data_IF_500344953649
#
_entry.id   IF_500344953649
#
_cell.length_a   1.000
_cell.length_b   1.000
_cell.length_c   1.000
_cell.angle_alpha   90.00
_cell.angle_beta   90.00
_cell.angle_gamma   90.00
#
_symmetry.space_group_name_H-M   'P 1'
#
loop_
_entity.id
_entity.type
_entity.pdbx_description
1 polymer ?
#
# COMPACT_ATOMS: atom_id res chain seq x y z
N UNK A 1 -54.02 36.74 58.33
CA UNK A 1 -53.64 36.33 59.71
C UNK A 1 -53.09 37.55 60.96
N UNK A 2 -53.20 38.15 61.88
CA UNK A 2 -52.51 39.37 62.23
C UNK A 2 -52.06 38.87 63.77
N UNK A 3 -50.76 39.23 64.00
CA UNK A 3 -49.81 39.88 65.44
C UNK A 3 -49.94 38.79 66.36
N UNK A 4 -48.97 38.53 67.05
CA UNK A 4 -49.03 39.15 68.36
C UNK A 4 -47.46 39.81 68.80
N UNK A 5 -47.90 41.24 69.55
CA UNK A 5 -46.92 42.08 69.87
C UNK A 5 -46.29 41.40 71.51
N UNK A 6 -45.01 41.18 71.82
CA UNK A 6 -44.23 40.84 73.28
C UNK A 6 -44.60 41.55 74.08
N UNK A 7 -44.68 41.91 75.30
CA UNK A 7 -45.21 42.20 76.58
C UNK A 7 -43.89 43.26 76.70
N UNK A 8 -44.20 44.46 78.20
CA UNK A 8 -43.27 45.30 78.29
C UNK A 8 -42.37 44.34 79.53
N UNK A 9 -41.07 44.60 79.37
CA UNK A 9 -39.77 43.83 80.07
C UNK A 9 -39.61 44.83 80.89
N UNK A 10 -39.20 44.58 82.58
CA UNK A 10 -39.35 45.90 83.60
C UNK A 10 -37.86 46.69 83.28
N UNK A 11 -38.39 47.97 84.09
CA UNK A 11 -37.20 48.86 84.08
C UNK A 11 -36.01 49.02 85.30
N UNK A 12 -34.58 48.95 84.56
CA UNK A 12 -33.71 48.53 85.38
C UNK A 12 -33.61 49.35 86.59
N UNK A 13 -33.21 49.00 87.57
CA UNK A 13 -32.61 49.56 88.75
C UNK A 13 -31.92 50.85 89.10
N UNK A 14 -32.07 51.76 89.45
CA UNK A 14 -31.00 53.03 89.47
C UNK A 14 -29.73 52.15 89.56
N UNK A 15 -28.66 52.64 88.23
CA UNK A 15 -27.07 52.00 88.44
C UNK A 15 -26.59 53.28 89.53
N UNK A 16 -25.87 53.00 90.06
CA UNK A 16 -24.90 53.64 90.80
C UNK A 16 -24.60 54.72 90.01
N UNK A 17 -24.39 56.26 90.27
CA UNK A 17 -23.78 57.24 90.07
C UNK A 17 -22.42 57.21 89.87
N UNK A 18 -21.65 56.87 88.73
CA UNK A 18 -20.43 56.96 88.63
C UNK A 18 -19.28 57.69 90.00
N UNK A 19 -18.59 57.66 90.51
CA UNK A 19 -17.97 58.06 91.29
C UNK A 19 -17.05 59.51 90.28
N UNK A 20 -16.56 60.25 90.66
CA UNK A 20 -16.25 61.72 89.96
C UNK A 20 -14.64 60.80 89.05
N UNK A 21 -14.29 60.81 88.37
CA UNK A 21 -13.43 60.03 88.12
C UNK A 21 -12.37 61.24 88.32
N UNK A 22 -10.99 60.40 89.24
CA UNK A 22 -10.00 61.49 89.68
C UNK A 22 -9.52 61.93 88.66
N UNK A 23 -9.44 63.34 88.86
CA UNK A 23 -8.93 64.98 88.02
C UNK A 23 -7.69 64.22 87.45
N UNK A 24 -6.96 63.97 86.76
CA UNK A 24 -5.42 63.15 86.42
C UNK A 24 -4.83 64.83 86.98
N UNK A 25 -3.37 64.63 87.80
CA UNK A 25 -2.33 65.36 88.11
C UNK A 25 -1.88 65.80 86.99
N UNK A 26 -1.55 66.85 86.72
CA UNK A 26 -1.31 67.56 85.37
C UNK A 26 0.39 66.76 85.28
N UNK A 27 1.06 66.56 85.98
CA UNK A 27 2.47 65.98 85.94
C UNK A 27 2.44 65.16 84.43
N UNK A 28 1.69 63.82 84.85
CA UNK A 28 1.31 62.78 84.16
C UNK A 28 1.09 62.73 82.89
N UNK A 29 0.49 63.65 82.45
CA UNK A 29 0.12 64.07 81.12
C UNK A 29 1.22 64.12 80.07
N UNK A 30 2.28 64.40 80.59
CA UNK A 30 3.42 65.20 79.53
C UNK A 30 4.14 63.81 78.98
N UNK A 31 4.52 62.91 79.69
CA UNK A 31 5.20 61.75 79.58
C UNK A 31 4.44 61.27 78.48
N UNK A 32 2.84 61.16 79.06
CA UNK A 32 1.81 60.24 77.89
C UNK A 32 1.87 60.98 76.54
N UNK A 33 1.70 62.41 76.58
CA UNK A 33 1.66 62.98 74.84
C UNK A 33 2.98 63.07 74.25
N UNK A 34 4.20 62.44 75.27
CA UNK A 34 5.53 62.37 74.64
C UNK A 34 5.60 61.27 73.94
N UNK A 35 5.19 59.84 74.69
CA UNK A 35 5.09 58.33 74.40
C UNK A 35 3.76 58.16 73.19
N UNK A 36 2.67 59.21 73.04
CA UNK A 36 1.62 58.90 72.18
C UNK A 36 1.86 59.63 70.38
N UNK A 37 3.14 60.74 70.79
CA UNK A 37 4.12 61.03 69.20
C UNK A 37 5.01 60.03 69.23
N UNK A 38 5.60 59.49 70.10
CA UNK A 38 6.74 58.31 69.43
C UNK A 38 5.76 57.44 69.02
N UNK A 39 4.61 56.81 69.43
CA UNK A 39 3.78 56.14 68.73
C UNK A 39 3.01 55.85 67.75
N UNK A 40 2.83 57.38 67.40
CA UNK A 40 2.66 58.00 66.26
C UNK A 40 3.35 58.29 65.08
N UNK A 41 4.64 58.52 65.47
CA UNK A 41 5.96 58.13 64.76
C UNK A 41 6.27 56.68 63.89
N UNK A 42 6.41 55.79 65.06
CA UNK A 42 6.54 54.74 64.42
C UNK A 42 5.22 54.21 63.55
N UNK A 43 4.15 54.21 63.75
CA UNK A 43 2.96 54.15 62.96
C UNK A 43 3.42 54.43 61.50
N UNK A 44 3.68 55.83 61.69
CA UNK A 44 3.55 56.76 59.81
C UNK A 44 5.03 55.72 59.53
N UNK A 45 6.22 55.41 60.25
CA UNK A 45 7.33 54.90 59.78
C UNK A 45 6.79 53.32 58.96
N UNK A 46 6.16 52.99 59.78
CA UNK A 46 5.48 51.55 59.71
C UNK A 46 4.45 51.38 57.76
N UNK A 47 3.86 52.84 58.26
CA UNK A 47 2.81 53.10 56.97
C UNK A 47 3.68 53.30 56.07
N UNK A 48 4.85 54.01 55.99
CA UNK A 48 5.42 54.26 54.53
C UNK A 48 6.31 52.86 54.13
N UNK A 49 6.54 52.24 55.07
CA UNK A 49 7.66 50.80 54.84
C UNK A 49 6.50 50.24 54.20
N UNK A 50 5.56 50.13 54.57
CA UNK A 50 4.10 48.99 53.92
C UNK A 50 3.66 49.36 52.49
N UNK A 51 3.96 51.01 52.26
CA UNK A 51 3.59 51.40 50.77
C UNK A 51 5.10 51.28 50.08
N UNK A 52 6.00 51.37 50.07
CA UNK A 52 7.40 51.17 49.46
C UNK A 52 7.33 49.64 49.07
N UNK A 53 6.67 48.82 50.10
CA UNK A 53 6.86 47.25 49.61
C UNK A 53 5.96 46.76 48.48
N UNK A 54 4.44 47.63 48.76
CA UNK A 54 3.49 47.37 47.72
C UNK A 54 4.00 47.82 46.57
N UNK A 55 4.99 49.11 46.49
CA UNK A 55 5.10 49.98 45.02
C UNK A 55 5.75 48.91 44.43
N UNK A 56 7.10 48.34 45.38
CA UNK A 56 7.68 47.56 44.74
C UNK A 56 7.56 45.97 43.96
N UNK A 57 6.22 45.60 44.51
CA UNK A 57 5.26 44.79 44.06
C UNK A 57 5.06 44.74 43.08
N UNK A 58 4.04 46.18 42.91
CA UNK A 58 3.16 46.28 41.92
C UNK A 58 4.50 46.84 40.52
N UNK A 59 5.44 47.24 40.64
CA UNK A 59 6.75 47.06 39.77
C UNK A 59 6.93 46.24 39.06
N UNK A 60 7.53 44.96 39.61
CA UNK A 60 7.27 43.84 39.49
C UNK A 60 6.23 43.04 38.42
N UNK A 61 4.81 42.85 39.12
CA UNK A 61 3.90 42.43 38.03
C UNK A 61 3.60 43.43 37.36
N UNK A 62 3.89 44.37 36.49
CA UNK A 62 3.92 45.68 35.53
C UNK A 62 4.69 44.90 34.49
N UNK A 63 5.88 44.69 35.01
CA UNK A 63 6.95 44.02 34.00
C UNK A 63 6.78 42.69 33.81
N UNK A 64 6.25 41.85 34.58
CA UNK A 64 5.50 40.41 34.55
C UNK A 64 4.87 40.64 33.27
N UNK A 65 3.86 41.36 33.78
CA UNK A 65 2.86 41.58 32.92
C UNK A 65 2.86 41.67 31.13
N UNK A 66 3.92 42.80 31.22
CA UNK A 66 4.44 43.10 29.91
C UNK A 66 4.87 42.09 29.46
N UNK A 67 5.91 41.36 29.60
CA UNK A 67 6.50 40.14 29.22
C UNK A 67 5.52 38.76 28.98
N UNK A 68 4.20 38.51 29.64
CA UNK A 68 3.41 37.75 28.89
C UNK A 68 2.45 38.01 28.01
N UNK A 69 2.39 39.30 28.27
CA UNK A 69 1.51 40.29 26.90
C UNK A 69 2.41 40.37 25.39
N UNK A 70 3.62 40.27 25.20
CA UNK A 70 4.55 40.27 24.39
C UNK A 70 4.68 38.85 24.29
N UNK A 71 4.51 37.94 24.87
CA UNK A 71 4.54 36.41 24.21
C UNK A 71 3.04 36.12 23.91
N UNK A 72 2.22 36.48 24.27
CA UNK A 72 0.75 36.25 23.82
C UNK A 72 0.52 36.90 22.41
N UNK A 73 1.12 38.00 22.03
CA UNK A 73 1.05 38.38 20.70
C UNK A 73 1.96 37.18 19.86
N UNK A 74 3.65 37.39 20.10
CA UNK A 74 4.15 36.17 19.27
C UNK A 74 3.70 34.79 19.25
N UNK A 75 3.00 34.09 20.48
CA UNK A 75 2.22 33.13 20.00
C UNK A 75 0.50 33.08 19.42
N UNK A 76 0.19 34.47 19.02
CA UNK A 76 -0.83 35.22 17.84
C UNK A 76 -0.76 34.93 16.78
N UNK A 77 0.98 35.80 16.15
CA UNK A 77 1.34 35.01 15.19
C UNK A 77 1.42 33.83 14.91
N UNK A 78 2.44 33.27 15.46
CA UNK A 78 2.85 31.78 15.34
C UNK A 78 1.47 31.52 14.99
N UNK A 79 0.29 31.14 15.23
CA UNK A 79 -1.08 30.96 15.45
C UNK A 79 -1.98 31.02 13.93
N UNK A 80 -1.71 32.47 13.84
CA UNK A 80 -1.66 33.03 12.34
C UNK A 80 -1.00 32.57 11.57
N UNK A 81 0.27 32.25 11.14
CA UNK A 81 1.26 31.73 10.34
C UNK A 81 1.14 30.33 10.02
N UNK A 82 1.08 29.44 11.10
CA UNK A 82 0.31 28.17 11.00
C UNK A 82 -1.12 27.97 10.59
N UNK A 83 -1.82 28.99 10.86
CA UNK A 83 -3.05 28.49 9.87
C UNK A 83 -3.02 28.84 8.81
N UNK A 84 -2.26 29.79 7.88
CA UNK A 84 -1.87 29.77 6.72
C UNK A 84 -1.56 28.84 5.72
N UNK A 85 -0.18 28.34 6.54
CA UNK A 85 0.11 26.42 6.17
C UNK A 85 -0.38 25.87 6.23
N UNK A 86 -1.10 25.68 7.27
CA UNK A 86 -2.19 24.32 6.57
C UNK A 86 -3.31 24.69 5.87
N UNK A 87 -3.99 25.51 5.54
CA UNK A 87 -4.57 26.40 4.65
C UNK A 87 -3.63 25.68 2.91
N UNK A 88 -2.47 25.96 3.03
CA UNK A 88 -1.56 26.13 1.89
C UNK A 88 -1.48 24.33 1.72
N UNK A 89 -1.16 23.60 3.15
CA UNK A 89 -0.79 22.11 2.75
C UNK A 89 -2.38 21.19 2.64
N UNK A 90 -3.74 21.73 2.57
CA UNK A 90 -4.63 21.12 2.19
C UNK A 90 -4.76 21.28 1.05
N UNK A 91 -4.87 22.48 0.26
CA UNK A 91 -5.06 22.80 -1.27
C UNK A 91 -3.77 21.71 -1.90
N UNK A 92 -2.93 21.62 -1.17
CA UNK A 92 -1.50 20.63 -2.39
C UNK A 92 -1.93 19.23 -1.83
N UNK A 93 -2.69 18.66 -0.52
CA UNK A 93 -3.29 17.18 -0.60
C UNK A 93 -4.10 16.87 -1.49
N UNK A 94 -5.29 17.60 -1.80
CA UNK A 94 -6.24 17.90 -2.39
C UNK A 94 -5.67 18.04 -4.03
N UNK A 95 -4.93 18.51 -4.14
CA UNK A 95 -4.47 18.35 -5.53
C UNK A 95 -3.55 17.53 -6.56
N UNK A 96 -3.14 16.67 -5.11
CA UNK A 96 -2.27 15.42 -4.76
C UNK A 96 -3.14 14.27 -5.29
N UNK A 97 -4.32 14.55 -4.29
CA UNK A 97 -5.12 13.44 -4.54
C UNK A 97 -5.67 13.35 -5.74
N UNK A 98 -6.49 14.67 -6.39
CA UNK A 98 -6.65 14.58 -7.79
C UNK A 98 -6.37 14.13 -8.84
N UNK A 99 -4.87 14.48 -8.54
CA UNK A 99 -3.86 13.36 -9.45
C UNK A 99 -3.87 12.22 -9.40
N UNK A 100 -3.70 11.89 -8.10
CA UNK A 100 -3.26 10.33 -8.05
C UNK A 100 -4.17 9.76 -8.59
N UNK A 101 -5.99 9.70 -8.46
CA UNK A 101 -7.16 9.59 -9.24
C UNK A 101 -7.31 9.76 -11.06
N UNK A 102 -6.44 10.63 -11.25
CA UNK A 102 -6.16 10.71 -12.88
C UNK A 102 -5.25 9.65 -13.38
N UNK A 103 -4.30 9.45 -12.19
CA UNK A 103 -2.90 8.48 -12.78
C UNK A 103 -3.19 7.27 -13.05
N UNK A 104 -4.20 6.88 -11.72
CA UNK A 104 -4.97 5.62 -11.54
C UNK A 104 -6.18 5.04 -12.93
N UNK A 105 -6.98 6.19 -13.25
CA UNK A 105 -7.82 6.17 -14.30
C UNK A 105 -6.89 5.68 -15.52
N UNK A 106 -5.55 6.60 -15.74
CA UNK A 106 -5.13 6.21 -16.87
C UNK A 106 -4.31 4.98 -16.74
N UNK A 107 -3.86 3.89 -15.61
CA UNK A 107 -3.48 2.76 -15.70
C UNK A 107 -4.22 2.04 -15.67
N UNK A 108 -5.71 2.07 -15.47
CA UNK A 108 -6.81 1.55 -16.20
C UNK A 108 -7.11 1.61 -17.57
N UNK A 109 -6.76 2.49 -17.90
CA UNK A 109 -6.84 2.82 -19.22
C UNK A 109 -5.99 1.92 -19.98
N UNK A 110 -4.66 2.28 -20.03
CA UNK A 110 -3.66 1.55 -20.53
C UNK A 110 -3.81 -0.27 -20.43
N UNK A 111 -4.32 -0.52 -19.38
CA UNK A 111 -4.33 -1.60 -18.69
C UNK A 111 -5.10 -2.78 -19.76
N UNK A 112 -6.38 -1.89 -20.11
CA UNK A 112 -7.53 -2.38 -21.29
C UNK A 112 -6.95 -2.50 -22.47
N UNK A 113 -5.78 -1.63 -22.64
CA UNK A 113 -5.49 -1.32 -24.31
C UNK A 113 -4.69 -2.99 -24.26
N UNK A 114 -3.69 -2.83 -23.24
CA UNK A 114 -2.98 -4.27 -23.47
C UNK A 114 -3.66 -5.25 -23.39
N UNK A 115 -4.96 -5.59 -22.55
CA UNK A 115 -5.89 -6.91 -22.68
C UNK A 115 -6.25 -6.70 -24.07
N UNK A 116 -6.84 -5.68 -25.08
CA UNK A 116 -7.17 -5.94 -26.21
C UNK A 116 -5.95 -6.43 -27.15
N UNK A 117 -4.64 -5.94 -27.19
CA UNK A 117 -3.40 -5.88 -27.83
C UNK A 117 -3.04 -7.41 -27.81
N UNK A 118 -3.21 -8.04 -26.31
CA UNK A 118 -3.21 -9.66 -26.55
C UNK A 118 -4.32 -10.88 -27.10
N UNK A 119 -5.64 -10.11 -27.00
CA UNK A 119 -6.40 -10.69 -27.84
C UNK A 119 -6.14 -10.55 -28.95
N UNK A 120 -5.27 -9.43 -29.99
CA UNK A 120 -5.63 -9.20 -31.19
C UNK A 120 -4.52 -9.71 -31.83
N UNK A 121 -3.20 -9.81 -31.17
CA UNK A 121 -1.95 -11.04 -30.81
C UNK A 121 -2.34 -12.56 -31.46
N UNK A 122 -3.11 -12.83 -30.50
CA UNK A 122 -3.86 -14.02 -30.42
C UNK A 122 -4.78 -14.12 -31.53
N UNK A 123 -4.95 -13.45 -31.92
CA UNK A 123 -6.11 -13.74 -33.07
C UNK A 123 -5.19 -13.98 -34.25
N UNK A 124 -4.09 -13.11 -34.51
CA UNK A 124 -3.50 -12.81 -35.61
C UNK A 124 -2.81 -14.55 -35.61
N UNK A 125 -2.20 -14.76 -34.83
CA UNK A 125 -1.47 -16.34 -34.57
C UNK A 125 -2.84 -17.36 -35.05
N UNK A 126 -3.82 -17.26 -34.59
CA UNK A 126 -4.58 -18.28 -34.63
C UNK A 126 -5.12 -18.37 -36.71
N UNK A 127 -4.89 -16.75 -36.91
CA UNK A 127 -5.14 -17.15 -38.40
C UNK A 127 -4.14 -17.27 -39.56
N UNK A 128 -2.82 -17.19 -38.54
CA UNK A 128 -1.38 -17.38 -39.34
C UNK A 128 -1.67 -19.13 -39.74
N UNK A 129 -2.16 -19.83 -38.71
CA UNK A 129 -2.11 -21.66 -37.86
C UNK A 129 -3.21 -21.92 -39.32
N UNK A 130 -4.34 -21.11 -39.06
CA UNK A 130 -5.09 -21.59 -39.77
C UNK A 130 -5.46 -21.46 -41.23
N UNK A 131 -5.30 -20.42 -41.68
CA UNK A 131 -4.56 -19.51 -43.11
C UNK A 131 -3.65 -21.36 -43.98
N UNK A 132 -2.13 -21.83 -42.47
CA UNK A 132 -1.23 -22.35 -43.17
C UNK A 132 -1.91 -24.06 -43.21
N UNK A 133 -2.85 -24.53 -42.16
CA UNK A 133 -3.70 -25.49 -42.31
C UNK A 133 -4.58 -26.00 -43.67
N UNK A 134 -5.09 -24.30 -43.92
CA UNK A 134 -5.77 -24.34 -45.33
C UNK A 134 -5.15 -24.84 -46.74
N UNK A 135 -3.65 -24.09 -46.44
CA UNK A 135 -3.00 -24.39 -47.53
C UNK A 135 -2.70 -25.94 -47.63
N UNK A 136 -2.40 -26.79 -46.69
CA UNK A 136 -1.76 -28.10 -46.76
C UNK A 136 -2.42 -28.59 -47.25
N UNK A 137 -3.95 -28.63 -46.46
CA UNK A 137 -5.49 -28.98 -47.38
C UNK A 137 -5.45 -28.97 -48.95
N UNK A 138 -5.64 -27.70 -49.14
CA UNK A 138 -5.23 -27.74 -51.03
C UNK A 138 -4.03 -28.07 -51.57
N UNK A 139 -3.18 -28.67 -50.86
CA UNK A 139 -2.03 -29.31 -51.48
C UNK A 139 -2.62 -30.85 -51.70
N UNK A 140 -3.36 -31.35 -50.94
CA UNK A 140 -3.43 -32.44 -50.75
C UNK A 140 -4.68 -33.00 -51.80
N UNK A 141 -5.30 -31.71 -52.21
CA UNK A 141 -6.04 -31.93 -53.27
C UNK A 141 -5.65 -31.54 -55.06
N UNK A 142 -4.70 -31.58 -55.05
CA UNK A 142 -3.56 -31.21 -56.30
C UNK A 142 -4.09 -32.28 -57.16
N UNK A 143 -3.88 -32.24 -58.38
CA UNK A 143 -3.71 -33.32 -59.90
C UNK A 143 -2.82 -34.18 -59.51
N UNK A 144 -1.75 -33.45 -58.91
CA UNK A 144 -0.20 -33.77 -58.90
C UNK A 144 -0.19 -34.61 -57.94
N UNK A 145 -0.73 -34.21 -56.52
CA UNK A 145 -0.53 -34.78 -55.06
C UNK A 145 -1.39 -36.19 -55.56
N UNK A 146 -2.39 -36.11 -55.95
CA UNK A 146 -3.28 -37.47 -56.45
C UNK A 146 -2.76 -38.11 -57.31
N UNK A 147 -2.04 -37.89 -57.87
CA UNK A 147 -1.05 -38.54 -59.43
C UNK A 147 -0.01 -39.42 -58.47
N UNK A 148 1.07 -38.98 -57.60
CA UNK A 148 1.42 -39.40 -57.01
C UNK A 148 1.23 -40.30 -55.89
N UNK A 149 -0.03 -40.06 -55.38
CA UNK A 149 -0.25 -41.12 -54.31
C UNK A 149 -0.78 -42.13 -55.11
N UNK A 150 -1.35 -41.74 -56.45
CA UNK A 150 -1.98 -43.10 -57.21
C UNK A 150 -0.98 -44.05 -57.75
N UNK A 151 0.76 -43.59 -57.74
CA UNK A 151 1.56 -44.14 -58.24
C UNK A 151 2.13 -45.06 -57.06
N UNK A 152 2.03 -44.48 -55.64
CA UNK A 152 2.28 -45.15 -54.62
C UNK A 152 1.71 -46.44 -54.69
N UNK A 153 0.73 -45.92 -54.78
CA UNK A 153 -0.72 -47.32 -54.63
C UNK A 153 -0.52 -48.62 -55.43
N UNK A 154 0.14 -48.02 -56.89
CA UNK A 154 -0.10 -48.50 -57.84
C UNK A 154 1.71 -49.99 -57.72
N UNK A 155 2.03 -48.64 -57.49
CA UNK A 155 4.22 -49.45 -57.18
C UNK A 155 3.66 -50.48 -56.06
N UNK A 156 2.90 -50.44 -54.24
CA UNK A 156 2.92 -51.64 -53.47
C UNK A 156 1.59 -52.60 -54.26
N UNK A 157 0.44 -51.76 -55.16
CA UNK A 157 0.06 -53.25 -55.42
C UNK A 157 0.95 -54.51 -56.30
N UNK A 158 1.83 -53.87 -57.27
CA UNK A 158 2.75 -54.49 -58.12
C UNK A 158 4.26 -55.36 -57.07
N UNK A 159 4.78 -54.17 -55.88
CA UNK A 159 5.16 -55.09 -54.86
C UNK A 159 4.70 -56.38 -54.43
N UNK A 160 3.60 -56.07 -54.08
CA UNK A 160 2.79 -57.21 -53.40
C UNK A 160 2.40 -58.42 -54.38
N UNK A 161 2.01 -57.69 -55.95
CA UNK A 161 2.07 -59.33 -56.94
C UNK A 161 3.42 -59.66 -56.93
N UNK A 162 4.35 -59.24 -56.62
CA UNK A 162 5.78 -59.92 -56.89
C UNK A 162 6.12 -60.83 -56.17
N UNK A 163 5.67 -59.82 -54.87
CA UNK A 163 6.00 -60.70 -53.31
C UNK A 163 5.18 -62.36 -53.60
N UNK A 164 3.96 -62.05 -53.80
CA UNK A 164 3.23 -63.19 -53.83
C UNK A 164 3.68 -64.33 -54.89
N UNK A 165 4.30 -63.94 -56.27
CA UNK A 165 4.77 -64.73 -57.33
C UNK A 165 6.57 -65.22 -56.58
N UNK A 166 6.88 -64.60 -55.76
CA UNK A 166 8.09 -65.04 -55.53
C UNK A 166 7.94 -66.29 -54.35
N UNK A 167 7.00 -65.99 -53.24
CA UNK A 167 6.82 -66.99 -52.52
C UNK A 167 5.78 -68.13 -53.23
N UNK A 168 5.22 -68.03 -53.92
CA UNK A 168 4.60 -68.99 -54.59
C UNK A 168 5.43 -69.79 -55.84
N UNK A 169 6.34 -69.51 -56.12
CA UNK A 169 7.71 -70.02 -56.64
C UNK A 169 8.58 -71.08 -55.81
N UNK A 170 8.71 -70.38 -54.65
CA UNK A 170 9.38 -71.12 -53.52
C UNK A 170 7.95 -72.54 -52.67
N UNK A 171 7.19 -72.35 -53.35
CA UNK A 171 6.50 -73.60 -52.85
C UNK A 171 6.63 -74.52 -53.44
N UNK A 172 7.48 -74.66 -54.59
CA UNK A 172 8.50 -75.82 -55.50
C UNK A 172 9.50 -76.46 -54.98
N UNK A 173 10.43 -75.20 -54.29
CA UNK A 173 11.33 -75.65 -53.70
C UNK A 173 11.65 -76.81 -52.66
N UNK A 174 12.02 -77.82 -52.58
CA UNK A 174 12.24 -78.72 -51.05
C UNK A 174 12.60 -78.28 -49.97
N UNK A 175 13.92 -77.36 -50.19
CA UNK A 175 14.62 -77.31 -48.93
C UNK A 175 13.11 -76.03 -48.37
N UNK A 176 12.46 -75.17 -49.04
CA UNK A 176 11.49 -74.33 -48.50
C UNK A 176 10.49 -74.80 -48.01
N UNK A 177 9.85 -76.06 -48.92
CA UNK A 177 8.81 -77.30 -48.44
C UNK A 177 9.67 -77.69 -47.00
N UNK A 178 10.54 -78.11 -46.82
CA UNK A 178 11.30 -78.83 -45.54
C UNK A 178 11.15 -77.68 -44.30
N UNK A 179 11.29 -76.61 -44.47
CA UNK A 179 11.10 -75.30 -43.75
C UNK A 179 9.69 -75.19 -43.00
N UNK A 180 9.27 -75.18 -44.53
CA UNK A 180 7.76 -74.86 -44.06
C UNK A 180 7.02 -76.04 -43.29
N UNK A 181 7.32 -77.45 -43.93
CA UNK A 181 6.67 -78.42 -42.81
C UNK A 181 7.49 -78.42 -41.28
N UNK A 182 8.67 -78.26 -41.06
CA UNK A 182 9.06 -78.12 -39.65
C UNK A 182 8.15 -76.94 -38.73
N UNK A 183 8.11 -75.78 -39.26
CA UNK A 183 7.08 -74.57 -38.76
C UNK A 183 5.96 -75.27 -38.79
N UNK A 184 5.38 -75.82 -39.59
CA UNK A 184 4.00 -76.34 -39.54
C UNK A 184 3.98 -77.43 -38.59
N UNK A 185 4.51 -78.26 -38.34
CA UNK A 185 4.83 -79.04 -37.09
C UNK A 185 5.07 -78.85 -35.88
N UNK A 186 5.67 -77.29 -35.89
CA UNK A 186 6.00 -76.78 -34.47
C UNK A 186 4.91 -76.26 -33.86
N UNK A 187 4.44 -75.34 -35.11
CA UNK A 187 2.68 -75.02 -34.88
C UNK A 187 1.76 -75.66 -34.14
N UNK A 188 1.85 -77.00 -34.62
CA UNK A 188 0.85 -77.85 -34.06
C UNK A 188 0.94 -78.46 -33.62
N UNK A 189 2.46 -78.79 -32.88
CA UNK A 189 3.16 -79.16 -31.33
C UNK A 189 2.58 -78.18 -30.23
N UNK A 190 2.66 -76.88 -30.22
CA UNK A 190 2.77 -75.87 -29.91
C UNK A 190 1.26 -75.45 -29.86
N UNK A 191 -0.04 -76.05 -30.26
CA UNK A 191 -1.37 -75.94 -30.29
C UNK A 191 -1.43 -77.09 -29.11
N UNK A 192 -1.15 -78.21 -29.78
CA UNK A 192 -1.42 -79.14 -28.56
C UNK A 192 -0.78 -79.12 -27.10
N UNK A 193 0.60 -78.57 -27.08
CA UNK A 193 1.00 -77.87 -26.14
C UNK A 193 0.18 -77.31 -24.95
N UNK A 194 -0.65 -75.96 -25.32
CA UNK A 194 -1.16 -75.28 -25.39
C UNK A 194 -2.72 -75.66 -24.66
N UNK A 195 -3.21 -76.49 -25.25
CA UNK A 195 -4.37 -77.08 -25.37
C UNK A 195 -4.26 -77.73 -23.88
N UNK A 196 -2.96 -78.68 -23.79
CA UNK A 196 -3.23 -79.52 -22.28
C UNK A 196 -2.70 -78.74 -21.16
N UNK A 197 -3.33 -78.92 -20.30
CA UNK A 197 -3.36 -78.28 -18.99
C UNK A 197 -2.67 -79.00 -18.00
N UNK A 198 -1.57 -80.24 -18.43
CA UNK A 198 -0.92 -80.41 -17.16
C UNK A 198 0.54 -80.30 -17.99
N UNK A 199 0.78 -79.48 -19.00
CA UNK A 199 2.31 -78.84 -19.32
C UNK A 199 2.27 -77.47 -18.82
N UNK A 200 3.31 -77.65 -18.51
CA UNK A 200 4.28 -76.58 -17.13
C UNK A 200 4.61 -75.27 -18.26
N UNK A 201 4.95 -73.92 -17.55
CA UNK A 201 4.58 -72.79 -18.57
C UNK A 201 6.66 -72.96 -19.13
N UNK A 202 7.59 -73.51 -18.17
CA UNK A 202 8.60 -73.22 -18.96
C UNK A 202 8.70 -74.28 -20.30
N UNK A 203 7.44 -75.57 -20.46
CA UNK A 203 7.40 -76.63 -21.81
C UNK A 203 6.76 -75.46 -22.77
N UNK A 204 6.24 -75.03 -22.13
CA UNK A 204 5.68 -73.89 -23.04
C UNK A 204 5.99 -73.24 -23.85
N UNK A 205 7.09 -72.16 -23.33
CA UNK A 205 7.92 -71.41 -23.62
C UNK A 205 8.95 -71.54 -24.85
N UNK A 206 9.64 -72.62 -24.36
CA UNK A 206 10.44 -73.62 -25.34
C UNK A 206 9.94 -74.05 -26.46
N UNK A 207 8.76 -74.39 -26.20
CA UNK A 207 7.75 -74.60 -27.62
C UNK A 207 7.92 -73.29 -28.19
N UNK A 208 7.01 -72.58 -27.47
CA UNK A 208 7.31 -70.87 -28.51
C UNK A 208 8.27 -70.50 -29.52
N UNK A 209 9.44 -70.79 -28.83
CA UNK A 209 10.68 -70.20 -28.68
C UNK A 209 11.01 -71.26 -30.07
N UNK A 210 10.82 -72.47 -30.29
CA UNK A 210 11.40 -73.25 -31.32
C UNK A 210 10.29 -73.37 -32.27
N UNK A 211 9.15 -73.00 -32.38
CA UNK A 211 8.10 -72.01 -33.16
C UNK A 211 8.20 -70.83 -33.51
N UNK A 212 8.84 -69.60 -33.32
CA UNK A 212 9.22 -68.71 -33.39
C UNK A 212 10.62 -68.78 -34.49
N UNK A 213 11.67 -69.78 -33.66
CA UNK A 213 12.88 -70.00 -34.71
C UNK A 213 12.76 -70.57 -36.10
N UNK A 214 11.87 -71.71 -36.09
CA UNK A 214 11.33 -72.05 -37.29
C UNK A 214 10.43 -71.73 -38.21
N UNK A 215 9.78 -70.39 -37.71
CA UNK A 215 9.29 -69.27 -38.49
C UNK A 215 10.03 -68.10 -39.03
N UNK A 216 10.83 -67.32 -38.24
CA UNK A 216 12.34 -66.80 -38.90
C UNK A 216 12.66 -67.78 -39.64
N UNK A 217 13.11 -68.85 -40.09
CA UNK A 217 14.09 -69.31 -41.21
C UNK A 217 12.64 -69.24 -42.22
N UNK A 218 11.81 -69.53 -42.16
CA UNK A 218 10.56 -69.48 -43.19
C UNK A 218 10.80 -67.85 -43.55
N UNK A 219 10.31 -66.88 -42.88
CA UNK A 219 10.29 -65.83 -43.42
C UNK A 219 12.15 -65.30 -43.85
N UNK A 220 13.21 -65.79 -43.24
CA UNK A 220 14.12 -65.52 -43.68
C UNK A 220 14.33 -65.48 -45.37
N UNK A 221 13.98 -67.00 -45.44
CA UNK A 221 14.14 -67.88 -46.90
C UNK A 221 13.40 -67.15 -47.78
N UNK A 222 12.18 -66.48 -47.45
CA UNK A 222 11.05 -65.65 -48.24
C UNK A 222 11.74 -64.50 -48.68
N UNK A 223 12.59 -63.63 -47.87
CA UNK A 223 13.49 -61.73 -47.73
C UNK A 223 14.25 -62.63 -48.59
N UNK A 224 15.45 -63.93 -48.56
CA UNK A 224 16.11 -64.17 -49.23
C UNK A 224 15.80 -64.40 -50.88
N UNK A 225 14.93 -65.33 -51.09
CA UNK A 225 14.37 -64.98 -52.35
C UNK A 225 13.76 -63.75 -53.03
N UNK A 226 12.75 -63.38 -52.31
CA UNK A 226 12.91 -61.66 -52.86
C UNK A 226 14.28 -61.18 -53.21
N UNK A 227 14.95 -61.13 -52.57
CA UNK A 227 15.99 -60.04 -52.19
C UNK A 227 16.51 -60.59 -53.66
N UNK A 228 16.34 -62.31 -54.34
CA UNK A 228 17.34 -62.78 -54.94
C UNK A 228 16.39 -62.58 -56.55
N UNK A 229 15.18 -62.00 -56.76
CA UNK A 229 14.52 -61.94 -57.75
C UNK A 229 14.68 -60.51 -58.10
N UNK A 230 15.05 -60.86 -59.34
CA UNK A 230 15.10 -59.47 -60.21
C UNK A 230 14.01 -58.38 -60.38
N UNK A 231 12.22 -59.09 -60.32
CA UNK A 231 11.05 -58.00 -60.63
C UNK A 231 10.81 -57.81 -59.13
N UNK A 232 11.01 -58.78 -57.81
CA UNK A 232 10.86 -57.99 -57.04
C UNK A 232 11.87 -56.73 -56.20
N UNK A 233 12.70 -57.46 -56.65
CA UNK A 233 13.60 -55.82 -56.02
C UNK A 233 13.73 -54.51 -57.24
N UNK A 234 13.25 -54.68 -58.37
CA UNK A 234 12.77 -53.58 -59.31
C UNK A 234 11.20 -53.27 -58.93
N UNK A 235 10.18 -53.88 -58.10
CA UNK A 235 9.09 -53.37 -57.37
C UNK A 235 9.26 -52.94 -56.45
N UNK A 236 10.54 -53.20 -55.38
CA UNK A 236 10.42 -52.28 -54.32
C UNK A 236 11.31 -50.95 -54.79
N UNK A 237 11.93 -51.23 -55.37
CA UNK A 237 12.78 -49.57 -55.94
C UNK A 237 12.09 -48.64 -56.47
N UNK A 238 10.80 -48.85 -57.14
CA UNK A 238 9.91 -48.32 -57.84
C UNK A 238 8.84 -47.81 -56.72
N UNK A 239 8.55 -48.48 -55.97
CA UNK A 239 8.07 -48.25 -54.71
C UNK A 239 8.56 -47.38 -53.32
N UNK A 240 9.83 -47.57 -53.17
CA UNK A 240 10.33 -46.62 -53.06
C UNK A 240 11.14 -45.42 -53.19
N UNK A 241 11.33 -45.30 -54.34
CA UNK A 241 11.15 -43.99 -55.19
C UNK A 241 10.05 -43.50 -55.20
N UNK A 242 8.83 -44.00 -55.73
CA UNK A 242 7.74 -43.05 -55.18
C UNK A 242 7.51 -42.58 -54.03
N UNK A 243 7.92 -43.21 -53.11
CA UNK A 243 7.39 -42.31 -51.66
C UNK A 243 8.22 -41.48 -51.31
N UNK A 244 9.39 -41.85 -52.13
CA UNK A 244 10.69 -40.39 -51.96
C UNK A 244 10.49 -39.40 -52.40
N UNK A 245 9.84 -39.60 -54.03
CA UNK A 245 9.21 -38.93 -54.98
C UNK A 245 8.03 -37.31 -53.70
N UNK A 246 7.18 -38.65 -53.39
CA UNK A 246 6.06 -37.72 -52.80
C UNK A 246 6.95 -36.80 -51.59
N UNK A 247 6.88 -37.63 -50.80
CA UNK A 247 8.09 -37.05 -49.29
C UNK A 247 9.11 -36.00 -49.98
N UNK A 248 9.76 -35.58 -51.60
CA UNK A 248 10.40 -34.64 -51.59
C UNK A 248 9.62 -33.24 -51.87
N UNK A 249 8.58 -34.35 -52.93
CA UNK A 249 7.53 -33.09 -53.25
C UNK A 249 6.82 -32.12 -51.72
N UNK A 250 6.70 -32.99 -50.82
CA UNK A 250 5.73 -32.37 -50.09
C UNK A 250 6.95 -31.78 -49.04
N UNK A 251 7.97 -31.91 -48.63
CA UNK A 251 9.58 -30.83 -48.55
C UNK A 251 9.55 -29.73 -48.90
N UNK A 252 9.65 -29.71 -49.99
CA UNK A 252 9.42 -28.25 -51.29
C UNK A 252 8.31 -27.78 -51.12
N UNK A 253 7.06 -28.30 -51.25
CA UNK A 253 5.78 -27.53 -50.99
C UNK A 253 5.86 -27.03 -49.55
N UNK A 254 6.29 -27.60 -48.37
CA UNK A 254 6.07 -27.12 -46.98
C UNK A 254 7.47 -26.00 -46.89
N UNK A 255 8.62 -25.76 -47.78
CA UNK A 255 9.30 -24.85 -47.43
C UNK A 255 8.80 -23.83 -48.47
N UNK A 256 8.05 -23.98 -49.26
CA UNK A 256 7.70 -22.67 -50.17
C UNK A 256 5.87 -22.12 -48.80
N UNK A 257 5.28 -22.75 -47.84
CA UNK A 257 4.21 -21.68 -47.34
C UNK A 257 4.50 -20.75 -46.95
N UNK A 258 6.34 -20.15 -46.30
CA UNK A 258 6.14 -19.36 -45.80
C UNK A 258 6.80 -18.08 -46.51
N UNK A 259 6.49 -18.45 -48.03
CA UNK A 259 6.44 -17.28 -48.85
C UNK A 259 5.34 -17.48 -49.96
N UNK A 260 4.63 -17.59 -49.51
CA UNK A 260 3.08 -17.92 -49.75
C UNK A 260 2.66 -16.26 -49.54
N UNK A 261 1.93 -15.83 -50.63
CA UNK A 261 1.48 -14.50 -50.30
C UNK A 261 0.35 -14.13 -48.95
N UNK A 262 -0.31 -14.85 -48.85
CA UNK A 262 -1.71 -14.84 -47.14
C UNK A 262 -0.42 -15.46 -46.09
N UNK A 263 0.28 -15.87 -46.17
CA UNK A 263 1.01 -16.23 -45.06
C UNK A 263 2.09 -15.29 -44.92
N UNK A 264 2.35 -14.70 -45.67
CA UNK A 264 3.47 -13.33 -46.04
C UNK A 264 2.43 -11.87 -44.93
N UNK A 265 1.54 -11.83 -45.25
CA UNK A 265 0.46 -10.94 -44.61
C UNK A 265 -0.29 -11.26 -43.73
N UNK A 266 -0.46 -12.42 -43.15
CA UNK A 266 -0.42 -12.89 -41.83
C UNK A 266 0.20 -12.68 -40.95
N UNK A 267 1.83 -13.12 -41.26
CA UNK A 267 3.13 -12.67 -40.87
C UNK A 267 3.46 -11.12 -40.43
N UNK A 268 3.04 -10.87 -41.33
CA UNK A 268 3.16 -8.89 -41.36
C UNK A 268 2.35 -8.25 -39.83
N UNK A 269 0.61 -9.20 -40.23
CA UNK A 269 -0.56 -8.70 -39.27
C UNK A 269 0.41 -9.28 -37.70
N UNK A 270 1.16 -10.65 -37.70
CA UNK A 270 1.83 -10.44 -36.22
C UNK A 270 2.49 -9.72 -35.66
N UNK A 271 3.46 -9.59 -36.66
CA UNK A 271 4.78 -8.47 -36.33
C UNK A 271 3.92 -7.17 -35.92
N UNK A 272 2.67 -6.59 -36.44
CA UNK A 272 2.70 -5.67 -36.25
C UNK A 272 1.88 -5.64 -35.24
N UNK A 273 1.03 -6.85 -34.57
CA UNK A 273 0.26 -6.88 -33.12
C UNK A 273 1.33 -7.32 -31.58
N UNK A 274 2.58 -7.54 -32.67
CA UNK A 274 2.84 -7.60 -31.81
C UNK A 274 3.84 -6.44 -31.26
N UNK A 275 4.31 -5.78 -32.14
CA UNK A 275 5.02 -4.12 -31.86
C UNK A 275 4.00 -3.70 -31.04
N UNK A 276 2.46 -3.55 -31.56
CA UNK A 276 1.64 -2.92 -31.09
C UNK A 276 0.87 -3.09 -29.21
N UNK A 277 1.54 -4.59 -29.25
CA UNK A 277 1.59 -5.23 -27.66
C UNK A 277 2.81 -4.62 -27.13
N UNK A 278 4.18 -4.90 -27.45
CA UNK A 278 4.72 -4.08 -26.88
C UNK A 278 4.75 -2.83 -26.26
N UNK A 279 4.43 -1.98 -27.72
CA UNK A 279 4.12 -0.45 -27.17
C UNK A 279 3.18 -0.14 -26.54
N UNK A 280 1.99 -1.26 -26.00
CA UNK A 280 1.00 -1.24 -24.87
C UNK A 280 1.21 -1.37 -23.80
N UNK A 281 2.20 -2.36 -23.47
CA UNK A 281 2.67 -3.10 -22.35
C UNK A 281 3.89 -1.65 -21.08
N UNK A 282 4.45 -0.91 -22.90
CA UNK A 282 5.62 -0.17 -22.31
C UNK A 282 5.11 1.24 -21.52
N UNK A 283 3.70 1.33 -22.70
CA UNK A 283 2.60 2.71 -22.15
C UNK A 283 2.25 2.14 -20.44
N UNK A 284 1.84 1.19 -20.68
CA UNK A 284 1.42 0.79 -19.18
C UNK A 284 2.09 0.55 -18.08
N UNK A 285 3.39 0.09 -18.34
CA UNK A 285 4.64 0.05 -17.29
C UNK A 285 5.20 1.92 -17.14
N UNK A 286 4.96 2.34 -17.95
CA UNK A 286 4.73 3.88 -17.74
C UNK A 286 3.94 4.10 -16.51
N UNK A 287 2.79 4.64 -17.48
CA UNK A 287 1.50 4.77 -16.51
C UNK A 287 1.84 4.38 -15.08
N UNK A 288 1.64 3.20 -14.85
CA UNK A 288 1.85 2.26 -13.44
C UNK A 288 3.42 3.00 -12.35
N UNK A 289 4.41 3.77 -13.17
CA UNK A 289 5.34 4.37 -12.12
C UNK A 289 4.98 5.44 -12.14
N UNK A 290 3.98 6.28 -12.74
CA UNK A 290 3.52 7.64 -13.01
C UNK A 290 2.55 7.24 -10.97
N UNK A 291 1.89 6.56 -11.95
CA UNK A 291 0.83 6.33 -10.49
C UNK A 291 1.64 6.23 -9.01
N UNK A 292 2.06 5.42 -8.86
CA UNK A 292 3.32 5.37 -8.11
C UNK A 292 3.88 6.43 -7.21
N UNK A 293 4.65 6.88 -8.20
CA UNK A 293 5.12 8.45 -8.41
C UNK A 293 4.02 9.61 -7.49
N UNK A 294 2.77 9.22 -8.11
CA UNK A 294 1.86 10.47 -7.80
C UNK A 294 1.24 9.97 -5.93
N UNK A 295 1.01 8.97 -5.95
CA UNK A 295 0.41 8.42 -4.94
C UNK A 295 1.55 8.88 -3.82
N UNK A 296 3.01 8.45 -3.89
CA UNK A 296 4.05 8.73 -3.12
C UNK A 296 4.15 10.35 -2.71
N UNK A 297 3.41 11.17 -3.63
CA UNK A 297 3.47 12.80 -3.23
C UNK A 297 2.37 12.70 -2.20
N UNK A 298 1.20 12.22 -2.84
CA UNK A 298 0.17 12.17 -1.67
C UNK A 298 0.38 11.98 -0.68
N UNK A 299 0.94 10.53 -0.34
CA UNK A 299 1.58 10.17 1.10
C UNK A 299 1.99 11.09 2.03
N UNK A 300 3.12 11.69 1.14
CA UNK A 300 4.13 12.83 1.62
C UNK A 300 3.26 14.47 2.25
N UNK A 301 2.05 14.46 1.08
CA UNK A 301 1.53 15.91 1.40
C UNK A 301 0.98 15.78 2.76
N UNK A 302 0.41 14.74 2.77
CA UNK A 302 -0.80 14.66 4.26
C UNK A 302 -0.08 14.28 5.16
N UNK A 303 1.32 13.34 5.38
CA UNK A 303 2.26 13.71 6.68
C UNK A 303 1.89 14.55 6.64
N UNK A 304 2.95 15.98 5.72
CA UNK A 304 3.06 17.23 6.41
C UNK A 304 2.07 18.49 6.73
N UNK A 305 0.66 17.59 6.10
CA UNK A 305 -0.57 18.26 6.65
C UNK A 305 -0.76 18.13 7.42
N UNK A 306 -0.69 16.75 8.24
CA UNK A 306 -0.64 16.56 9.67
C UNK A 306 0.19 17.15 10.86
N UNK A 307 1.64 16.79 10.39
CA UNK A 307 2.80 17.71 11.30
C UNK A 307 2.20 19.13 11.69
N UNK A 308 2.29 19.74 10.70
CA UNK A 308 1.38 21.20 10.76
C UNK A 308 0.24 21.54 11.39
N UNK A 309 -0.82 20.83 11.35
CA UNK A 309 -2.06 20.66 12.41
C UNK A 309 -1.78 20.46 14.04
N UNK A 310 -0.87 18.94 13.87
CA UNK A 310 0.09 19.18 15.20
C UNK A 310 0.34 20.35 16.17
N UNK A 311 1.24 21.03 15.35
CA UNK A 311 1.90 22.30 15.59
C UNK A 311 1.19 23.29 16.01
N UNK A 312 -0.43 23.42 14.95
CA UNK A 312 -1.29 24.27 15.14
C UNK A 312 -1.78 24.02 16.90
N UNK A 313 -2.53 22.74 16.77
CA UNK A 313 -3.04 22.54 17.88
C UNK A 313 -2.20 22.91 19.23
N UNK A 314 -0.65 22.87 19.36
CA UNK A 314 -0.17 23.06 20.27
C UNK A 314 0.08 24.31 20.61
N UNK A 315 -0.06 25.17 19.37
CA UNK A 315 0.47 26.96 19.65
C UNK A 315 -1.01 27.29 20.00
N UNK A 316 -2.32 26.68 19.89
CA UNK A 316 -3.52 26.70 20.12
C UNK A 316 -3.56 27.09 22.03
N UNK A 317 -3.09 25.65 21.98
CA UNK A 317 -2.63 25.24 23.70
C UNK A 317 -2.11 26.57 24.52
N UNK A 318 -0.92 26.63 24.04
CA UNK A 318 0.05 27.83 24.37
C UNK A 318 -0.67 29.23 24.64
N UNK A 319 -1.02 29.64 23.78
CA UNK A 319 -1.97 31.17 23.32
C UNK A 319 -2.55 30.97 24.19
N UNK A 320 -3.68 29.99 24.43
CA UNK A 320 -4.70 29.74 25.31
C UNK A 320 -4.41 29.67 26.95
N UNK A 321 -3.21 29.45 27.00
CA UNK A 321 -2.52 29.31 28.73
C UNK A 321 -1.92 30.69 28.62
N UNK A 322 -1.38 31.51 28.23
CA UNK A 322 -0.77 32.81 27.59
C UNK A 322 -1.84 33.91 28.05
N UNK A 323 -2.95 33.37 27.37
CA UNK A 323 -4.55 34.43 27.38
C UNK A 323 -4.67 34.41 28.93
N UNK A 324 -4.83 32.91 30.14
CA UNK A 324 -5.49 32.74 31.03
C UNK A 324 -4.27 33.71 31.91
N UNK A 325 -3.00 33.32 31.57
CA UNK A 325 -1.79 34.55 32.55
C UNK A 325 -1.84 35.80 32.70
N UNK A 326 -2.47 36.33 31.28
CA UNK A 326 -2.63 37.85 31.08
C UNK A 326 -4.01 37.88 32.07
N UNK A 327 -5.00 37.08 32.25
CA UNK A 327 -6.49 37.40 32.81
C UNK A 327 -5.51 37.56 34.55
N UNK A 328 -4.99 36.63 34.69
CA UNK A 328 -4.31 36.47 36.34
C UNK A 328 -3.14 37.59 37.05
N UNK A 329 -2.76 38.33 35.58
CA UNK A 329 -2.01 38.89 36.19
C UNK A 329 -2.55 40.68 36.30
N UNK A 330 -3.61 40.85 35.70
CA UNK A 330 -4.69 41.95 35.08
C UNK A 330 -5.14 41.82 36.56
N UNK A 331 -5.83 40.58 37.24
CA UNK A 331 -6.39 40.86 38.48
C UNK A 331 -5.34 40.77 39.51
N UNK A 332 -4.43 40.63 39.68
CA UNK A 332 -3.55 40.81 41.00
C UNK A 332 -2.75 42.65 40.55
N UNK A 333 -2.81 42.77 39.73
CA UNK A 333 -2.67 44.55 39.34
C UNK A 333 -3.54 45.15 39.78
N UNK A 334 -4.74 45.06 40.29
CA UNK A 334 -6.23 45.44 40.53
C UNK A 334 -6.10 45.02 41.89
N UNK A 335 -5.40 43.73 42.63
CA UNK A 335 -5.42 43.86 43.77
C UNK A 335 -4.36 44.52 44.61
N UNK A 336 -2.93 44.77 43.75
CA UNK A 336 -2.25 45.67 44.28
C UNK A 336 -2.81 47.42 43.89
N UNK A 337 -3.65 47.68 43.22
CA UNK A 337 -3.85 49.00 43.08
C UNK A 337 -4.89 49.11 44.15
N UNK A 338 -5.73 48.15 44.81
CA UNK A 338 -6.33 48.31 45.75
C UNK A 338 -5.68 48.70 47.24
N UNK A 339 -4.73 47.76 47.30
CA UNK A 339 -3.09 47.45 48.60
C UNK A 339 -2.80 48.78 48.69
N UNK A 340 -2.37 50.01 47.57
CA UNK A 340 -2.07 51.10 46.97
C UNK A 340 -2.70 52.07 47.47
N UNK A 341 -3.93 51.86 47.77
CA UNK A 341 -4.98 52.52 48.23
C UNK A 341 -5.00 52.77 49.61
N UNK A 342 -5.33 51.72 49.66
CA UNK A 342 -5.03 51.23 51.53
C UNK A 342 -4.39 52.06 51.84
N UNK A 343 -2.81 51.40 51.62
CA UNK A 343 -1.80 52.09 52.49
C UNK A 343 -1.62 53.26 52.11
N UNK A 344 -2.03 54.12 50.88
CA UNK A 344 -1.51 55.86 51.47
C UNK A 344 -2.91 56.45 52.85
N UNK A 345 -4.30 55.50 52.69
CA UNK A 345 -5.46 55.90 53.67
C UNK A 345 -4.96 55.68 54.79
N UNK A 346 -3.88 54.61 54.95
CA UNK A 346 -3.30 54.46 56.08
C UNK A 346 -2.66 55.63 56.26
N UNK A 347 -1.55 55.70 55.40
CA UNK A 347 -0.32 56.87 55.88
C UNK A 347 -0.86 58.38 56.02
N UNK A 348 -1.85 58.83 54.94
CA UNK A 348 -2.72 59.93 55.75
C UNK A 348 -3.34 60.05 56.87
N UNK A 349 -3.87 58.59 57.65
CA UNK A 349 -4.76 58.64 59.01
C UNK A 349 -3.31 58.89 60.18
N UNK A 350 -2.34 57.97 59.46
CA UNK A 350 -0.82 58.08 60.64
C UNK A 350 -0.23 59.51 60.83
N UNK A 351 -0.46 60.68 59.94
CA UNK A 351 -0.32 61.80 59.13
C UNK A 351 -0.74 62.68 60.28
N UNK A 352 -2.24 62.44 59.62
CA UNK A 352 -3.24 63.55 60.74
C UNK A 352 -2.96 63.09 62.17
N UNK A 353 -2.86 61.67 62.96
CA UNK A 353 -2.52 61.54 64.46
C UNK A 353 -1.26 61.99 64.77
N UNK A 354 -0.50 62.06 63.89
CA UNK A 354 0.91 62.81 64.23
C UNK A 354 1.07 64.08 64.54
N UNK A 355 0.13 64.54 63.68
CA UNK A 355 -0.27 66.43 63.64
C UNK A 355 -1.33 66.64 64.90
N UNK A 356 -2.13 65.77 65.23
CA UNK A 356 -2.69 65.61 66.32
C UNK A 356 -1.85 65.82 67.68
N UNK A 357 -0.89 64.67 67.65
CA UNK A 357 -0.54 64.45 68.60
C UNK A 357 0.59 65.21 68.87
N UNK A 358 0.97 66.18 68.00
CA UNK A 358 2.24 67.21 68.14
C UNK A 358 1.47 68.55 68.72
N UNK A 359 0.14 68.83 68.06
CA UNK A 359 -0.48 69.59 69.15
C UNK A 359 -0.93 69.95 70.18
N UNK A 360 -1.48 68.21 70.37
CA UNK A 360 -2.00 68.21 72.18
C UNK A 360 -0.67 68.38 72.86
N UNK A 361 0.23 68.06 72.84
CA UNK A 361 2.03 68.34 73.04
C UNK A 361 2.24 69.66 73.57
N UNK A 362 1.71 70.24 72.44
CA UNK A 362 1.49 71.63 72.21
C UNK A 362 1.57 72.57 72.87
N UNK A 363 0.16 72.48 73.06
CA UNK A 363 -0.56 72.78 74.47
C UNK A 363 -0.38 72.50 75.29
N UNK A 364 -0.32 71.32 75.99
CA UNK A 364 0.40 70.93 77.28
C UNK A 364 1.66 71.49 77.37
N UNK A 365 2.38 71.62 76.48
CA UNK A 365 3.40 72.20 77.11
C UNK A 365 3.49 73.73 77.06
N UNK A 366 2.33 74.20 76.48
CA UNK A 366 1.98 75.88 76.84
C UNK A 366 1.33 76.45 78.03
N UNK A 367 0.63 75.19 78.54
CA UNK A 367 -0.39 75.42 79.78
C UNK A 367 1.17 75.23 81.08
N UNK A 368 1.56 74.43 80.90
CA UNK A 368 3.24 74.27 82.06
C UNK A 368 3.80 75.22 81.84
N UNK A 369 3.82 76.82 80.85
CA UNK A 369 4.54 78.15 80.69
C UNK A 369 3.95 79.36 81.30
#
# INVERSE_FOLDING_TARGET
MPSPSPAPVPSPAPSPSPAPAPTPKPDLRLPQARAAVAEAEKRLAAAKQRLEAVLRLMRGATTERQLITRQLAEANDLHGDLQRQIAGRERQAKDAKAAAEQAHQLQTATSKVVGESKKSFAGAQRSLKDATAALEKQYLKLPETIARQAAIDAAESALRLEHDRVVKGLAGDEEYQKLQSDADARETALKHLRDDPQIDSVTLTDASQKWIDAKSRVDAAERAACANDPKYVAASEAHAAARKAQQDAIATYKAGIPTHPDIVEHTKAIDQASNDLSSAENRHKQAERESRAVDDRARTAIVQYNDVADRLHHARLERDQLADAVRIADQQARQFQQQVTAANTELAAATRALAEAKRALAELEQVRR
#
